data_IF_310283935282
#
_entry.id   IF_310283935282
#
_cell.length_a   1.000
_cell.length_b   1.000
_cell.length_c   1.000
_cell.angle_alpha   90.00
_cell.angle_beta   90.00
_cell.angle_gamma   90.00
#
_symmetry.space_group_name_H-M   'P 1'
#
loop_
_entity.id
_entity.type
_entity.pdbx_description
1 polymer ?
#
# COMPACT_ATOMS: atom_id res chain seq x y z
N UNK A 1 -13.05 6.89 -45.62
CA UNK A 1 -12.42 6.09 -45.05
C UNK A 1 -11.63 6.33 -44.24
N UNK A 2 -11.69 7.65 -42.64
CA UNK A 2 -12.20 6.84 -41.59
C UNK A 2 -11.05 7.03 -41.06
N UNK A 3 -11.04 7.51 -39.74
CA UNK A 3 -9.91 7.53 -38.71
C UNK A 3 -9.56 8.94 -38.59
N UNK A 4 -10.95 9.86 -37.72
CA UNK A 4 -10.71 10.99 -36.80
C UNK A 4 -12.21 10.39 -36.15
N UNK A 5 -11.33 10.16 -34.93
CA UNK A 5 -12.01 10.28 -33.68
C UNK A 5 -10.74 9.38 -32.56
N UNK A 6 -10.18 10.63 -31.42
CA UNK A 6 -9.45 10.34 -30.19
C UNK A 6 -8.56 11.79 -29.83
N UNK A 7 -8.57 12.76 -30.68
CA UNK A 7 -8.17 14.14 -30.11
C UNK A 7 -9.42 15.48 -30.13
N UNK A 8 -10.46 15.13 -29.56
CA UNK A 8 -11.24 15.94 -29.95
C UNK A 8 -11.52 16.43 -28.03
N UNK A 9 -11.23 15.72 -27.17
CA UNK A 9 -11.93 15.68 -25.69
C UNK A 9 -11.06 16.87 -24.68
N UNK A 10 -9.47 16.90 -25.28
CA UNK A 10 -8.59 18.25 -24.27
C UNK A 10 -8.76 19.65 -24.68
N UNK A 11 -9.40 19.72 -26.02
CA UNK A 11 -9.59 21.40 -26.40
C UNK A 11 -10.79 22.06 -26.44
N UNK A 12 -11.83 21.18 -25.33
CA UNK A 12 -13.09 21.91 -24.75
C UNK A 12 -12.57 22.40 -23.17
N UNK A 13 -12.07 21.69 -22.99
CA UNK A 13 -11.95 21.98 -21.43
C UNK A 13 -11.74 23.53 -20.97
N UNK A 14 -10.51 24.37 -21.89
CA UNK A 14 -9.97 25.89 -22.20
C UNK A 14 -11.13 26.99 -21.65
N UNK A 15 -12.37 26.64 -22.04
CA UNK A 15 -13.02 27.89 -21.12
C UNK A 15 -13.89 27.41 -20.13
N UNK A 16 -14.29 26.13 -19.42
CA UNK A 16 -14.97 25.96 -18.17
C UNK A 16 -14.08 27.08 -16.69
N UNK A 17 -15.07 27.60 -16.25
CA UNK A 17 -15.03 28.70 -15.23
C UNK A 17 -14.77 27.28 -14.12
N UNK A 18 -13.69 27.26 -13.43
CA UNK A 18 -13.45 26.67 -12.62
C UNK A 18 -13.47 27.23 -10.83
N UNK A 19 -14.14 26.61 -10.33
CA UNK A 19 -14.32 26.94 -8.85
C UNK A 19 -13.87 26.29 -7.73
N UNK A 20 -13.12 26.45 -6.98
CA UNK A 20 -12.79 26.00 -5.57
C UNK A 20 -13.28 26.00 -4.99
N UNK A 21 -13.64 24.59 -4.24
CA UNK A 21 -14.58 24.93 -2.57
C UNK A 21 -13.82 24.35 -1.61
N UNK A 22 -13.31 25.36 -0.72
CA UNK A 22 -12.48 25.12 0.41
C UNK A 22 -13.07 24.42 1.48
N UNK A 23 -11.92 23.39 2.13
CA UNK A 23 -11.98 22.26 3.00
C UNK A 23 -12.38 23.06 4.51
N UNK A 24 -13.29 22.35 5.24
CA UNK A 24 -14.26 22.78 6.07
C UNK A 24 -12.72 21.77 7.52
N UNK A 25 -12.17 22.77 8.21
CA UNK A 25 -11.19 21.90 9.26
C UNK A 25 -11.98 21.59 10.63
N UNK A 26 -13.07 22.02 11.38
CA UNK A 26 -13.38 22.37 12.22
C UNK A 26 -13.62 21.37 12.88
N UNK A 27 -13.97 19.49 12.11
CA UNK A 27 -13.72 18.50 12.61
C UNK A 27 -12.43 17.98 12.65
N UNK A 28 -11.50 18.50 12.63
CA UNK A 28 -9.54 17.75 12.12
C UNK A 28 -9.64 17.55 10.73
N UNK A 29 -9.36 16.31 10.71
CA UNK A 29 -8.49 15.29 9.90
C UNK A 29 -9.77 15.13 9.24
N UNK A 30 -11.00 15.15 9.48
CA UNK A 30 -12.28 14.63 8.26
C UNK A 30 -12.36 15.30 7.22
N UNK A 31 -12.82 14.26 5.92
CA UNK A 31 -12.89 15.03 4.61
C UNK A 31 -13.84 15.69 4.88
N UNK A 32 -14.11 17.22 4.67
CA UNK A 32 -15.34 17.93 5.16
C UNK A 32 -15.12 19.38 4.07
N UNK A 33 -16.26 19.60 3.34
CA UNK A 33 -16.03 20.41 2.29
C UNK A 33 -17.18 22.08 3.19
N UNK A 34 -16.53 23.43 2.75
CA UNK A 34 -17.06 24.86 3.44
C UNK A 34 -18.36 24.59 2.38
N UNK A 35 -19.82 24.96 3.03
CA UNK A 35 -21.23 25.17 2.24
C UNK A 35 -21.23 26.25 2.12
N UNK A 36 -20.15 27.41 2.00
CA UNK A 36 -20.22 28.96 1.89
C UNK A 36 -20.55 28.95 0.15
N UNK A 37 -21.24 29.47 -0.30
CA UNK A 37 -21.58 29.79 -1.73
C UNK A 37 -20.89 30.62 -2.26
N UNK A 38 -20.02 30.06 -3.83
CA UNK A 38 -19.21 31.03 -4.31
C UNK A 38 -20.12 32.30 -4.81
N UNK A 39 -19.51 33.06 -4.81
CA UNK A 39 -19.83 34.60 -6.05
C UNK A 39 -20.34 33.99 -7.92
N UNK A 40 -18.81 33.81 -7.82
CA UNK A 40 -19.20 32.90 -9.34
C UNK A 40 -19.81 32.39 -9.66
N UNK A 41 -20.87 31.31 -8.89
CA UNK A 41 -21.61 30.82 -9.53
C UNK A 41 -23.62 31.65 -9.08
N UNK A 42 -23.37 32.65 -8.74
CA UNK A 42 -25.00 33.05 -8.13
C UNK A 42 -26.17 32.82 -9.73
N UNK A 43 -25.14 33.19 -10.98
CA UNK A 43 -25.88 33.28 -11.78
C UNK A 43 -25.93 31.63 -13.33
N UNK A 44 -25.48 30.82 -12.28
CA UNK A 44 -25.05 30.00 -13.01
C UNK A 44 -25.89 28.42 -12.18
N UNK A 45 -26.33 28.30 -10.56
CA UNK A 45 -26.62 27.93 -9.77
C UNK A 45 -26.91 27.93 -8.71
N UNK A 46 -28.71 27.81 -8.46
CA UNK A 46 -29.04 28.31 -6.88
C UNK A 46 -28.45 27.69 -6.12
N UNK A 47 -28.34 28.50 -4.98
CA UNK A 47 -27.97 28.72 -3.98
C UNK A 47 -28.27 27.15 -2.83
N UNK A 48 -29.37 27.34 -2.72
CA UNK A 48 -30.12 25.79 -1.94
C UNK A 48 -29.22 24.38 -3.00
N UNK A 49 -29.42 24.52 -3.76
CA UNK A 49 -28.93 23.30 -5.22
C UNK A 49 -27.48 22.95 -4.85
N UNK A 50 -26.88 23.83 -4.64
CA UNK A 50 -25.07 24.34 -4.53
C UNK A 50 -25.22 23.59 -2.89
N UNK A 51 -25.55 24.05 -1.98
CA UNK A 51 -25.74 23.65 -0.34
C UNK A 51 -26.38 22.24 -0.46
N UNK A 52 -27.01 21.97 -0.95
CA UNK A 52 -27.53 20.51 -0.84
C UNK A 52 -26.53 19.27 -1.63
N UNK A 53 -25.94 20.29 -2.33
CA UNK A 53 -25.09 18.94 -3.01
C UNK A 53 -23.57 18.50 -2.39
N UNK A 54 -23.44 19.69 -1.93
CA UNK A 54 -22.08 19.94 -0.69
C UNK A 54 -22.28 19.03 0.50
N UNK A 55 -23.66 19.18 1.13
CA UNK A 55 -24.29 18.17 2.31
C UNK A 55 -23.86 17.10 2.11
N UNK A 56 -24.50 16.33 0.82
CA UNK A 56 -24.95 15.53 0.39
C UNK A 56 -23.44 14.62 0.18
N UNK A 57 -22.19 15.29 -0.56
CA UNK A 57 -20.74 15.48 -0.44
C UNK A 57 -20.31 14.59 0.46
N UNK A 58 -20.32 15.85 1.47
CA UNK A 58 -19.67 15.59 3.41
C UNK A 58 -20.14 14.58 3.61
N UNK A 59 -21.61 13.71 3.18
CA UNK A 59 -22.18 12.74 4.33
C UNK A 59 -21.64 11.80 3.41
N UNK A 60 -21.26 11.34 2.22
CA UNK A 60 -20.82 10.44 1.55
C UNK A 60 -19.26 10.19 2.22
N UNK A 61 -18.64 11.34 1.94
CA UNK A 61 -17.25 11.38 3.09
C UNK A 61 -17.30 10.91 4.37
N UNK A 62 -17.74 11.46 5.34
CA UNK A 62 -18.21 10.73 6.24
C UNK A 62 -18.82 9.47 6.41
N UNK A 63 -19.89 8.50 5.83
CA UNK A 63 -19.67 7.12 5.88
C UNK A 63 -18.31 6.73 5.24
N UNK A 64 -17.71 7.31 4.33
CA UNK A 64 -16.42 6.48 4.35
C UNK A 64 -15.64 6.27 4.87
N UNK A 65 -15.66 7.54 5.86
CA UNK A 65 -14.40 7.95 7.08
C UNK A 65 -15.11 7.07 8.69
N UNK A 66 -16.25 6.35 8.14
CA UNK A 66 -16.84 5.22 9.24
C UNK A 66 -16.16 3.74 9.08
N UNK A 67 -15.14 3.93 10.21
CA UNK A 67 -14.53 2.66 10.16
C UNK A 67 -15.33 1.90 10.52
N UNK A 68 -16.37 0.82 10.31
CA UNK A 68 -16.80 -0.29 10.60
C UNK A 68 -15.92 -1.60 11.42
N UNK A 69 -16.25 -1.91 12.71
CA UNK A 69 -15.66 -3.07 13.07
C UNK A 69 -15.20 -4.37 12.21
N UNK A 70 -16.04 -4.22 10.70
CA UNK A 70 -15.29 -5.41 10.05
C UNK A 70 -14.08 -4.70 9.27
N UNK A 71 -14.06 -3.51 9.06
CA UNK A 71 -12.99 -3.39 8.31
C UNK A 71 -11.52 -3.23 9.40
N UNK A 72 -11.46 -2.99 10.65
CA UNK A 72 -10.60 -3.76 11.88
C UNK A 72 -10.41 -4.79 12.04
N UNK A 73 -11.52 -5.73 11.84
CA UNK A 73 -10.93 -7.41 11.70
C UNK A 73 -10.13 -7.53 10.29
N UNK A 74 -10.54 -7.06 9.48
CA UNK A 74 -9.75 -7.55 7.88
C UNK A 74 -8.38 -6.80 7.80
N UNK A 75 -8.19 -5.30 8.89
CA UNK A 75 -7.09 -4.61 8.47
C UNK A 75 -5.85 -6.00 9.76
N UNK A 76 -6.70 -6.07 11.22
CA UNK A 76 -5.97 -7.60 11.81
C UNK A 76 -5.38 -8.55 11.43
N UNK A 77 -6.36 -8.82 10.32
CA UNK A 77 -6.14 -10.52 9.85
C UNK A 77 -5.27 -10.08 8.69
N UNK A 78 -5.21 -9.48 7.83
CA UNK A 78 -4.29 -8.69 6.96
C UNK A 78 -2.77 -8.84 7.54
N UNK A 79 -2.88 -7.91 8.64
CA UNK A 79 -1.48 -8.06 9.20
C UNK A 79 -0.89 -9.37 10.22
N UNK A 80 -1.61 -9.78 10.57
CA UNK A 80 -1.48 -11.27 10.69
C UNK A 80 -1.26 -12.10 9.94
N UNK A 81 -1.54 -12.36 8.49
CA UNK A 81 -1.20 -12.90 7.56
C UNK A 81 -0.37 -12.38 6.75
N UNK A 82 0.30 -11.77 6.74
CA UNK A 82 1.53 -11.16 6.78
C UNK A 82 2.90 -11.82 7.52
N UNK A 83 2.52 -11.48 8.76
CA UNK A 83 3.78 -11.89 9.99
C UNK A 83 3.73 -13.20 9.44
N UNK A 84 2.37 -14.00 9.25
CA UNK A 84 2.29 -15.26 9.23
C UNK A 84 2.91 -16.21 7.94
N UNK A 85 2.86 -15.18 6.74
CA UNK A 85 3.66 -15.88 5.25
C UNK A 85 4.92 -15.43 5.53
N UNK A 86 5.34 -14.72 6.22
CA UNK A 86 7.05 -14.27 7.05
C UNK A 86 7.29 -15.06 7.79
N UNK A 87 6.57 -15.45 8.85
CA UNK A 87 7.27 -17.04 10.01
C UNK A 87 6.93 -18.48 9.22
N UNK A 88 5.85 -18.87 8.23
CA UNK A 88 5.75 -20.04 7.07
C UNK A 88 6.87 -20.03 5.73
N UNK A 89 7.37 -18.79 5.31
CA UNK A 89 8.46 -18.91 5.31
C UNK A 89 9.96 -19.04 5.53
N UNK A 90 10.25 -20.35 6.25
CA UNK A 90 11.30 -20.89 6.45
C UNK A 90 11.96 -20.04 5.53
N UNK A 91 12.74 -19.03 6.39
CA UNK A 91 13.91 -18.35 5.12
C UNK A 91 14.48 -18.62 4.03
N UNK A 92 13.88 -18.74 2.82
CA UNK A 92 14.48 -19.10 1.88
C UNK A 92 16.06 -19.21 1.69
N UNK A 93 16.57 -18.43 2.42
CA UNK A 93 18.00 -18.10 3.04
C UNK A 93 18.17 -19.27 4.27
N UNK A 94 17.52 -19.49 5.25
CA UNK A 94 18.09 -20.66 6.45
C UNK A 94 17.99 -21.86 5.74
N UNK A 95 17.07 -22.27 4.30
CA UNK A 95 17.03 -23.60 3.52
C UNK A 95 18.06 -23.65 3.11
N UNK A 96 18.41 -22.57 1.74
CA UNK A 96 19.98 -22.81 1.40
C UNK A 96 21.09 -22.82 2.17
N UNK A 97 21.47 -22.38 3.52
CA UNK A 97 22.40 -22.05 4.22
C UNK A 97 22.77 -23.55 4.61
N UNK A 98 21.53 -23.99 4.64
CA UNK A 98 21.48 -26.04 5.35
C UNK A 98 22.43 -26.51 4.27
N UNK A 99 21.58 -26.11 3.16
CA UNK A 99 22.24 -27.45 2.01
C UNK A 99 23.66 -27.08 1.58
N UNK A 100 24.33 -25.48 1.84
CA UNK A 100 25.60 -24.94 1.76
C UNK A 100 26.39 -25.80 2.61
N UNK A 101 26.20 -25.69 4.45
CA UNK A 101 27.39 -26.03 5.24
C UNK A 101 27.21 -27.87 4.81
N UNK A 102 25.90 -28.74 4.46
CA UNK A 102 26.33 -30.08 4.31
C UNK A 102 27.34 -30.14 3.12
N UNK A 103 27.27 -29.19 1.79
CA UNK A 103 28.01 -29.44 0.81
C UNK A 103 29.55 -29.46 1.03
N UNK A 104 29.77 -28.03 2.14
CA UNK A 104 30.76 -28.01 2.29
C UNK A 104 31.67 -29.25 3.26
N UNK A 105 30.47 -30.26 4.15
CA UNK A 105 30.88 -31.35 5.15
C UNK A 105 31.64 -32.70 3.82
N UNK A 106 30.40 -32.45 2.82
CA UNK A 106 30.65 -33.87 2.21
C UNK A 106 32.02 -33.59 1.34
N UNK A 107 32.32 -32.36 0.70
CA UNK A 107 33.68 -31.75 0.20
C UNK A 107 35.16 -32.21 0.84
N UNK A 108 34.69 -31.61 2.55
CA UNK A 108 35.73 -31.88 3.56
C UNK A 108 35.99 -33.82 3.12
N UNK A 109 35.07 -33.93 3.89
CA UNK A 109 35.36 -35.74 3.81
C UNK A 109 35.92 -36.82 2.51
N UNK A 110 35.31 -36.11 1.44
CA UNK A 110 35.55 -36.93 0.07
C UNK A 110 36.56 -36.21 -0.75
N UNK A 111 37.37 -35.45 -0.16
CA UNK A 111 38.17 -34.46 -1.12
C UNK A 111 39.27 -33.44 -0.43
N UNK A 112 38.98 -32.63 0.48
CA UNK A 112 40.10 -32.04 1.40
C UNK A 112 40.64 -32.01 2.34
N UNK A 113 39.69 -33.44 3.61
CA UNK A 113 40.42 -33.73 4.49
C UNK A 113 42.16 -35.36 4.17
N UNK A 114 41.75 -35.88 2.70
CA UNK A 114 43.12 -36.75 2.99
C UNK A 114 44.03 -36.02 2.09
N UNK A 115 44.27 -35.11 1.87
CA UNK A 115 44.80 -33.33 1.66
C UNK A 115 45.66 -32.95 2.51
N UNK A 116 44.95 -32.90 4.01
CA UNK A 116 45.49 -32.40 5.22
C UNK A 116 44.87 -30.84 5.12
N UNK A 117 43.80 -31.09 4.20
CA UNK A 117 42.83 -29.18 3.97
C UNK A 117 41.08 -29.76 4.57
N UNK A 118 40.38 -28.46 5.38
CA UNK A 118 39.62 -28.13 5.91
C UNK A 118 38.73 -26.98 5.19
N UNK A 119 37.49 -27.21 4.35
CA UNK A 119 37.09 -26.01 4.28
C UNK A 119 35.83 -25.65 5.73
N UNK A 120 35.84 -24.39 5.86
CA UNK A 120 35.15 -23.80 7.11
C UNK A 120 33.90 -23.07 6.79
N UNK A 121 33.04 -23.31 7.22
CA UNK A 121 31.72 -22.14 6.37
C UNK A 121 31.75 -20.96 7.49
N UNK A 122 32.25 -19.58 7.14
CA UNK A 122 32.17 -18.32 7.55
C UNK A 122 31.10 -18.11 8.66
N UNK A 123 29.63 -18.84 8.46
CA UNK A 123 28.46 -18.41 9.58
C UNK A 123 28.48 -19.77 10.21
N UNK A 124 28.56 -19.07 11.59
CA UNK A 124 28.10 -20.41 12.64
C UNK A 124 27.42 -20.64 12.77
N UNK A 125 27.49 -22.07 12.48
CA UNK A 125 26.31 -22.98 12.96
C UNK A 125 25.71 -23.26 14.10
N UNK A 126 24.68 -22.36 14.18
CA UNK A 126 23.38 -21.99 15.60
C UNK A 126 23.55 -23.65 16.48
N UNK A 127 23.21 -24.59 15.57
CA UNK A 127 23.18 -25.99 16.13
C UNK A 127 24.12 -26.76 16.44
N UNK A 128 25.59 -25.83 16.23
CA UNK A 128 26.78 -26.86 17.03
C UNK A 128 26.93 -25.68 18.85
N UNK A 129 26.90 -27.17 19.54
CA UNK A 129 26.91 -26.66 20.60
C UNK A 129 28.03 -26.25 21.07
N UNK A 130 29.40 -25.20 20.59
CA UNK A 130 30.41 -25.35 20.70
C UNK A 130 31.43 -25.68 22.19
N UNK A 131 32.32 -26.12 21.85
CA UNK A 131 32.93 -27.11 22.66
C UNK A 131 33.28 -28.41 23.04
#
# INVERSE_FOLDING_TARGET
MSETSLHNSEHSASLANKVFIQRDYTDGTVCKFQTKFPSELESRVSRTLFEDTVKTLNNYYAEAEKIGGQSYLEGCLACLTIYLIFLCIETRYEKVLKNISRYIQEQNEKVYAPRGLLITDPIPDSSCPCT
#
